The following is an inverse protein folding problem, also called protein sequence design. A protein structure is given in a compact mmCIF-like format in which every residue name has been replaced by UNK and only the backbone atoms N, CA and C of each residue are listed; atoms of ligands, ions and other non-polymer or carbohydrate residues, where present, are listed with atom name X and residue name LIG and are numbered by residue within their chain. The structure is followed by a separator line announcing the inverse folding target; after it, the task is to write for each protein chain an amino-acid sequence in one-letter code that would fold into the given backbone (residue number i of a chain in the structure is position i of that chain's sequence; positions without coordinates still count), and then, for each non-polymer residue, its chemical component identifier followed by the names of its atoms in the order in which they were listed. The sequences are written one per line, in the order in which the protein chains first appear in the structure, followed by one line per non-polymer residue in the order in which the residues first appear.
data_IF_142685945251
#
_entry.id   IF_142685945251
#
_cell.length_a   1.000
_cell.length_b   1.000
_cell.length_c   1.000
_cell.angle_alpha   90.00
_cell.angle_beta   90.00
_cell.angle_gamma   90.00
#
_symmetry.space_group_name_H-M   'P 1'
#
loop_
_entity.id
_entity.type
_entity.pdbx_description
1 polymer ?
#
# COMPACT_ATOMS: atom_id res chain seq x y z
N UNK A 1 32.27 -10.14 -67.44
CA UNK A 1 31.17 -9.04 -67.99
C UNK A 1 30.90 -7.98 -66.67
N UNK A 2 31.16 -6.47 -67.04
CA UNK A 2 31.17 -5.89 -66.58
C UNK A 2 30.62 -4.77 -65.52
N UNK A 3 30.65 -4.32 -64.17
CA UNK A 3 30.43 -3.69 -63.96
C UNK A 3 29.01 -2.29 -64.37
N UNK A 4 28.22 -1.61 -63.00
CA UNK A 4 28.02 -0.11 -63.14
C UNK A 4 26.41 0.10 -62.74
N UNK A 5 26.07 0.67 -61.27
CA UNK A 5 25.76 1.71 -60.74
C UNK A 5 24.44 2.26 -61.41
N UNK A 6 23.23 2.38 -60.18
CA UNK A 6 22.49 3.63 -60.01
C UNK A 6 20.83 3.35 -58.93
N UNK A 7 21.08 4.18 -58.05
CA UNK A 7 19.22 4.14 -58.63
C UNK A 7 19.47 5.86 -58.83
N UNK A 8 17.91 6.11 -58.50
CA UNK A 8 16.94 6.21 -57.82
C UNK A 8 15.37 6.06 -58.51
N UNK A 9 14.41 6.13 -56.94
CA UNK A 9 13.41 7.70 -57.38
C UNK A 9 12.36 6.81 -56.42
N UNK A 10 11.36 7.51 -55.81
CA UNK A 10 10.08 7.41 -54.88
C UNK A 10 8.91 7.77 -56.25
N UNK A 11 7.67 7.42 -55.55
CA UNK A 11 6.49 7.93 -56.02
C UNK A 11 5.89 8.73 -54.91
N UNK A 12 5.06 9.55 -54.93
CA UNK A 12 3.65 10.46 -54.55
C UNK A 12 2.73 10.11 -55.14
N UNK A 13 1.36 10.12 -54.14
CA UNK A 13 0.42 10.46 -54.39
C UNK A 13 -0.81 9.60 -55.40
N UNK A 14 -1.79 8.82 -54.60
CA UNK A 14 -3.06 9.07 -55.03
C UNK A 14 -4.52 9.82 -53.89
N UNK A 15 -4.82 10.36 -54.77
CA UNK A 15 -6.30 11.26 -54.18
C UNK A 15 -7.52 10.95 -54.47
N UNK A 16 -8.92 10.77 -54.23
CA UNK A 16 -9.80 10.43 -54.02
C UNK A 16 -10.58 10.30 -53.18
N UNK A 17 -11.96 10.64 -53.10
CA UNK A 17 -12.70 11.56 -53.06
C UNK A 17 -13.76 12.56 -52.13
N UNK A 18 -14.23 13.54 -52.25
CA UNK A 18 -14.93 14.53 -51.32
C UNK A 18 -16.68 13.37 -51.50
N UNK A 19 -16.83 13.44 -49.74
CA UNK A 19 -18.82 12.84 -50.23
C UNK A 19 -19.32 13.90 -49.14
N UNK A 20 -20.00 14.67 -49.08
CA UNK A 20 -20.97 15.73 -48.62
C UNK A 20 -22.12 14.94 -47.39
N UNK A 21 -21.28 15.38 -45.92
CA UNK A 21 -22.33 15.05 -44.71
C UNK A 21 -22.64 16.25 -43.69
N UNK A 22 -23.90 15.56 -44.16
CA UNK A 22 -25.40 16.66 -43.03
C UNK A 22 -24.92 17.22 -41.84
N UNK A 23 -25.15 18.09 -41.54
CA UNK A 23 -25.27 18.92 -40.16
C UNK A 23 -25.51 18.42 -39.24
N UNK A 24 -25.17 17.45 -38.31
CA UNK A 24 -25.72 16.99 -37.19
C UNK A 24 -25.95 17.98 -35.96
N UNK A 25 -26.85 18.42 -35.12
CA UNK A 25 -26.80 19.12 -33.95
C UNK A 25 -26.29 18.04 -32.82
N UNK A 26 -25.72 18.91 -32.31
CA UNK A 26 -25.18 18.07 -31.14
C UNK A 26 -26.11 17.50 -29.72
N UNK A 27 -25.56 16.35 -29.39
CA UNK A 27 -26.52 15.65 -28.73
C UNK A 27 -27.17 16.71 -27.19
N UNK A 28 -28.08 16.11 -26.82
CA UNK A 28 -28.66 16.91 -25.41
C UNK A 28 -27.65 16.39 -24.54
N UNK A 29 -27.63 17.86 -23.82
CA UNK A 29 -26.52 17.62 -22.60
C UNK A 29 -27.33 16.48 -21.22
N UNK A 30 -26.90 15.14 -21.71
CA UNK A 30 -26.97 14.31 -20.28
C UNK A 30 -27.20 14.87 -19.00
N UNK A 31 -28.04 14.62 -18.34
CA UNK A 31 -28.16 15.10 -17.05
C UNK A 31 -27.19 14.45 -16.48
N UNK A 32 -26.75 15.20 -15.58
CA UNK A 32 -25.85 14.84 -14.45
C UNK A 32 -26.79 13.79 -13.22
N UNK A 33 -25.59 12.73 -13.34
CA UNK A 33 -26.48 11.39 -12.12
C UNK A 33 -26.30 12.12 -10.73
N UNK A 34 -26.10 13.24 -10.92
CA UNK A 34 -26.33 13.93 -9.11
C UNK A 34 -27.59 14.73 -9.36
N UNK A 35 -28.22 14.91 -10.54
CA UNK A 35 -29.55 15.53 -10.64
C UNK A 35 -30.41 14.58 -10.10
N UNK A 36 -29.81 13.30 -10.98
CA UNK A 36 -31.11 12.28 -10.28
C UNK A 36 -31.05 11.52 -9.11
N UNK A 37 -29.59 11.72 -8.50
CA UNK A 37 -29.84 11.11 -6.90
C UNK A 37 -30.58 12.39 -6.28
N UNK A 38 -30.40 13.46 -6.40
CA UNK A 38 -31.22 14.87 -5.61
C UNK A 38 -32.66 14.63 -6.13
N UNK A 39 -33.58 14.13 -7.11
CA UNK A 39 -34.74 13.94 -7.27
C UNK A 39 -35.63 12.40 -6.24
N UNK A 40 -34.15 11.74 -6.44
CA UNK A 40 -34.75 10.28 -5.73
C UNK A 40 -34.69 10.97 -4.13
N UNK A 41 -33.77 11.26 -3.59
CA UNK A 41 -33.44 11.89 -2.51
C UNK A 41 -34.87 12.89 -2.28
N UNK A 42 -35.27 13.73 -2.64
CA UNK A 42 -36.20 14.95 -2.44
C UNK A 42 -37.43 14.33 -2.70
N UNK A 43 -37.65 13.04 -3.58
CA UNK A 43 -39.33 12.26 -3.75
C UNK A 43 -39.54 11.78 -2.79
N UNK A 44 -38.92 11.43 -1.67
CA UNK A 44 -39.51 10.98 -0.44
C UNK A 44 -40.28 11.19 0.15
N UNK A 45 -40.34 12.71 0.55
CA UNK A 45 -41.09 13.72 1.57
C UNK A 45 -42.17 14.62 1.04
N UNK A 46 -43.36 14.21 1.40
CA UNK A 46 -44.39 15.21 1.09
C UNK A 46 -44.41 16.67 1.64
N UNK A 47 -44.82 17.39 0.68
CA UNK A 47 -44.82 19.23 0.60
C UNK A 47 -43.37 19.57 -0.11
N UNK A 48 -43.75 19.79 -1.45
CA UNK A 48 -42.33 20.96 -2.41
C UNK A 48 -42.25 22.08 -1.80
N UNK A 49 -42.96 22.80 -0.96
CA UNK A 49 -42.99 24.13 -1.00
C UNK A 49 -43.08 24.43 0.17
N UNK A 50 -41.74 24.91 0.88
CA UNK A 50 -41.26 25.77 2.07
C UNK A 50 -39.83 25.31 2.55
N UNK A 51 -39.03 24.60 1.72
CA UNK A 51 -36.92 24.46 2.11
C UNK A 51 -37.10 26.08 1.72
N UNK A 52 -36.27 26.29 3.24
CA UNK A 52 -35.60 27.64 3.01
C UNK A 52 -34.32 27.45 2.44
N UNK A 53 -34.37 28.36 0.98
CA UNK A 53 -33.30 28.15 0.00
C UNK A 53 -31.27 28.02 0.84
N UNK A 54 -31.77 28.17 1.85
CA UNK A 54 -30.19 28.21 2.74
C UNK A 54 -29.94 26.64 2.79
N UNK A 55 -30.93 26.03 3.23
CA UNK A 55 -30.84 24.59 3.82
C UNK A 55 -30.74 23.57 2.58
N UNK A 56 -31.69 23.94 1.13
CA UNK A 56 -31.65 23.16 0.38
C UNK A 56 -29.50 23.91 -0.37
N UNK A 57 -29.45 24.57 -0.17
CA UNK A 57 -28.08 25.06 -0.69
C UNK A 57 -27.38 24.11 -0.01
N UNK A 58 -27.16 24.38 1.30
CA UNK A 58 -26.22 23.03 2.11
C UNK A 58 -26.28 21.62 1.71
N UNK A 59 -27.68 21.29 1.59
CA UNK A 59 -27.27 19.97 0.66
C UNK A 59 -27.00 19.84 -0.27
N UNK A 60 -27.21 20.34 -1.43
CA UNK A 60 -26.43 20.22 -2.54
C UNK A 60 -25.06 20.65 -2.22
N UNK A 61 -24.58 21.38 -1.84
CA UNK A 61 -22.53 21.74 -1.32
C UNK A 61 -22.54 20.49 -0.69
N UNK A 62 -22.80 19.61 0.34
CA UNK A 62 -22.55 18.51 1.23
C UNK A 62 -22.86 17.14 -0.25
N UNK A 63 -23.48 17.15 -0.91
CA UNK A 63 -23.35 16.31 -1.99
C UNK A 63 -22.26 16.68 -3.25
N UNK A 64 -22.21 17.91 -2.94
CA UNK A 64 -21.23 18.14 -4.23
C UNK A 64 -19.78 17.60 -3.77
N UNK A 65 -19.57 17.90 -2.17
CA UNK A 65 -18.54 17.55 -1.41
C UNK A 65 -17.86 16.32 -1.37
N UNK A 66 -19.05 15.43 -1.02
CA UNK A 66 -19.46 13.83 -1.47
C UNK A 66 -18.65 13.34 -2.44
N UNK A 67 -19.36 13.86 -3.65
CA UNK A 67 -18.52 13.46 -4.69
C UNK A 67 -17.46 13.46 -5.11
N UNK A 68 -16.94 15.02 -5.28
CA UNK A 68 -16.08 15.61 -5.03
C UNK A 68 -14.85 14.14 -4.23
N UNK A 69 -14.88 14.33 -3.33
CA UNK A 69 -14.10 13.55 -1.76
C UNK A 69 -14.13 11.57 -3.14
N UNK A 70 -15.10 11.59 -3.31
CA UNK A 70 -14.92 9.92 -3.76
C UNK A 70 -13.99 10.00 -4.90
N UNK A 71 -14.37 10.91 -5.79
CA UNK A 71 -13.84 11.06 -7.09
C UNK A 71 -12.15 11.39 -6.65
N UNK A 72 -11.51 11.95 -6.14
CA UNK A 72 -10.35 12.27 -5.73
C UNK A 72 -9.36 11.10 -4.77
N UNK A 73 -10.38 10.77 -4.35
CA UNK A 73 -9.99 9.18 -3.40
C UNK A 73 -9.87 8.21 -4.16
N UNK A 74 -10.93 7.47 -5.42
CA UNK A 74 -10.55 6.54 -6.58
C UNK A 74 -9.65 6.93 -7.56
N UNK A 75 -9.09 8.10 -7.44
CA UNK A 75 -7.64 8.54 -8.20
C UNK A 75 -6.79 8.28 -7.70
N UNK A 76 -6.76 8.41 -6.42
CA UNK A 76 -5.63 7.57 -5.56
C UNK A 76 -4.86 6.59 -6.04
N UNK A 77 -5.58 5.72 -6.50
CA UNK A 77 -5.42 4.54 -6.84
C UNK A 77 -4.80 4.10 -7.97
N UNK A 78 -4.91 5.26 -9.02
CA UNK A 78 -4.43 5.33 -10.68
C UNK A 78 -3.35 5.79 -9.96
N UNK A 79 -2.59 6.21 -9.76
CA UNK A 79 -1.55 6.95 -9.66
C UNK A 79 -0.10 6.17 -9.56
N UNK A 80 0.95 6.26 -9.88
CA UNK A 80 2.21 5.21 -9.72
C UNK A 80 2.44 5.34 -8.01
N UNK A 81 2.49 4.10 -8.08
CA UNK A 81 3.50 4.07 -6.04
C UNK A 81 4.75 3.95 -6.58
N UNK A 82 5.60 4.27 -7.27
CA UNK A 82 6.74 4.75 -7.31
C UNK A 82 6.87 5.70 -7.48
N UNK A 83 7.96 6.66 -7.06
CA UNK A 83 8.37 8.15 -7.31
C UNK A 83 7.76 8.84 -6.09
N UNK A 84 8.76 9.28 -5.69
CA UNK A 84 8.08 10.27 -4.58
C UNK A 84 7.40 11.39 -4.22
N UNK A 85 7.22 12.20 -5.70
CA UNK A 85 7.03 13.78 -5.83
C UNK A 85 5.39 13.80 -6.96
N UNK A 86 5.17 12.61 -7.17
CA UNK A 86 3.58 12.81 -8.36
C UNK A 86 2.54 12.76 -7.10
N UNK A 87 2.92 12.12 -6.73
CA UNK A 87 1.77 11.44 -5.65
C UNK A 87 1.03 12.69 -4.57
N UNK A 88 1.88 13.27 -4.20
CA UNK A 88 1.55 14.33 -2.86
C UNK A 88 0.83 15.49 -3.20
N UNK A 89 0.64 16.47 -4.45
CA UNK A 89 0.22 17.29 -4.60
C UNK A 89 -1.39 16.65 -4.59
N UNK A 90 -1.50 15.71 -5.64
CA UNK A 90 -2.79 14.90 -5.54
C UNK A 90 -3.39 14.93 -4.29
N UNK A 91 -2.68 13.87 -3.55
CA UNK A 91 -3.09 13.64 -2.02
C UNK A 91 -3.62 14.74 -1.01
N UNK A 92 -2.35 15.57 -1.17
CA UNK A 92 -3.29 16.93 -0.82
C UNK A 92 -4.70 17.49 -0.78
N UNK A 93 -4.76 17.91 -2.25
CA UNK A 93 -5.91 17.99 -3.20
C UNK A 93 -7.18 16.68 -2.39
N UNK A 94 -6.74 15.72 -1.97
CA UNK A 94 -8.00 14.67 -2.04
C UNK A 94 -7.87 14.94 0.08
N UNK A 95 -7.11 15.09 0.53
CA UNK A 95 -7.01 15.18 1.91
C UNK A 95 -7.63 16.73 2.16
N UNK A 96 -7.62 17.65 2.03
CA UNK A 96 -8.71 18.40 1.84
C UNK A 96 -10.10 18.98 1.60
N UNK A 97 -9.95 18.02 0.83
CA UNK A 97 -11.80 18.04 0.44
C UNK A 97 -12.27 16.84 1.39
N UNK A 98 -11.55 15.58 1.62
CA UNK A 98 -12.14 15.14 2.73
C UNK A 98 -12.08 15.71 4.53
N UNK A 99 -11.26 16.72 4.78
CA UNK A 99 -11.11 17.78 5.84
C UNK A 99 -12.04 18.61 5.66
N UNK A 100 -12.73 19.25 4.61
CA UNK A 100 -13.66 20.26 4.60
C UNK A 100 -14.96 19.51 4.74
N UNK A 101 -15.25 18.35 4.10
CA UNK A 101 -16.40 17.52 4.07
C UNK A 101 -16.79 17.08 5.45
N UNK A 102 -15.30 16.75 6.22
CA UNK A 102 -15.69 16.32 7.84
C UNK A 102 -15.91 17.26 8.75
N UNK A 103 -15.19 18.82 8.23
CA UNK A 103 -15.76 19.61 9.14
C UNK A 103 -17.47 20.37 8.77
N UNK A 104 -17.71 20.39 7.23
CA UNK A 104 -19.14 20.52 7.00
C UNK A 104 -20.06 19.88 7.42
N UNK A 105 -20.10 18.17 7.85
CA UNK A 105 -21.38 18.01 8.23
C UNK A 105 -21.00 17.74 10.11
N UNK A 106 -20.16 18.23 10.22
CA UNK A 106 -20.04 18.83 12.01
C UNK A 106 -20.96 20.27 12.08
N UNK A 107 -20.71 21.30 11.67
CA UNK A 107 -21.29 22.57 10.97
C UNK A 107 -23.08 22.29 10.80
N UNK A 108 -23.05 21.38 10.19
CA UNK A 108 -24.32 21.61 9.49
C UNK A 108 -25.35 20.84 9.65
N UNK A 109 -24.96 19.95 10.82
CA UNK A 109 -25.48 18.44 11.41
C UNK A 109 -26.94 18.67 11.22
N UNK A 110 -27.42 19.80 12.01
CA UNK A 110 -29.17 19.60 12.04
C UNK A 110 -29.87 19.46 10.66
N UNK A 111 -29.03 20.42 9.48
CA UNK A 111 -30.07 20.46 8.24
C UNK A 111 -30.12 19.49 7.57
N UNK A 112 -28.47 18.48 7.50
CA UNK A 112 -28.06 17.31 7.05
C UNK A 112 -28.90 16.25 7.56
N UNK A 113 -29.44 15.92 8.92
CA UNK A 113 -30.40 14.84 9.64
C UNK A 113 -31.66 15.09 9.26
N UNK A 114 -32.28 16.35 9.14
CA UNK A 114 -33.50 17.02 8.64
C UNK A 114 -34.00 17.01 7.25
N UNK A 115 -32.84 17.29 6.12
CA UNK A 115 -33.16 17.51 4.99
C UNK A 115 -33.04 16.21 4.17
N UNK A 116 -31.24 15.89 4.62
CA UNK A 116 -30.38 15.11 3.09
C UNK A 116 -30.68 13.57 4.26
N UNK A 117 -31.40 13.57 5.30
CA UNK A 117 -31.53 11.77 5.84
C UNK A 117 -30.20 11.65 6.18
N UNK A 118 -29.35 12.32 7.06
CA UNK A 118 -27.56 11.82 7.17
C UNK A 118 -27.87 10.71 8.20
N UNK A 119 -26.99 9.56 7.76
CA UNK A 119 -27.11 8.24 9.09
C UNK A 119 -25.80 8.11 9.43
N UNK A 120 -25.91 7.71 10.75
CA UNK A 120 -24.85 7.32 11.56
C UNK A 120 -23.48 6.88 10.58
N UNK A 121 -24.13 5.81 9.94
CA UNK A 121 -23.04 5.16 9.13
C UNK A 121 -22.29 5.38 8.14
N UNK A 122 -23.14 6.71 7.43
CA UNK A 122 -22.13 7.37 6.37
C UNK A 122 -21.28 8.50 6.90
N UNK A 123 -21.24 9.06 8.45
CA UNK A 123 -20.31 9.31 8.88
C UNK A 123 -19.52 8.79 9.13
N UNK A 124 -19.58 7.09 9.63
CA UNK A 124 -18.95 6.48 9.66
C UNK A 124 -17.79 5.89 8.65
N UNK A 125 -18.76 6.42 7.55
CA UNK A 125 -17.54 5.63 5.81
C UNK A 125 -16.57 7.02 5.32
N UNK A 126 -17.06 8.04 6.33
CA UNK A 126 -16.23 9.47 5.81
C UNK A 126 -15.05 9.31 6.66
N UNK A 127 -15.40 8.90 8.13
CA UNK A 127 -14.24 8.49 9.61
C UNK A 127 -13.47 8.00 8.50
N UNK A 128 -14.12 6.41 8.33
CA UNK A 128 -12.88 5.47 7.76
C UNK A 128 -12.11 5.72 6.58
N UNK A 129 -12.82 6.82 5.56
CA UNK A 129 -12.33 7.74 4.54
C UNK A 129 -10.81 8.38 4.53
N UNK A 130 -11.07 8.94 5.94
CA UNK A 130 -10.30 9.52 6.72
C UNK A 130 -8.89 9.13 7.23
N UNK A 131 -9.88 7.79 7.61
CA UNK A 131 -8.27 7.09 8.32
C UNK A 131 -7.57 6.24 7.53
N UNK A 132 -8.22 5.95 6.18
CA UNK A 132 -7.63 5.18 5.04
C UNK A 132 -6.53 5.89 4.28
N UNK A 133 -7.27 7.35 4.24
CA UNK A 133 -5.84 8.30 3.83
C UNK A 133 -4.29 8.66 4.51
N UNK A 134 -5.16 8.72 6.12
CA UNK A 134 -3.89 8.42 7.23
C UNK A 134 -3.22 7.14 6.58
N UNK A 135 -3.36 6.53 7.03
CA UNK A 135 -2.95 4.86 6.72
C UNK A 135 -1.92 4.83 5.35
N UNK A 136 -2.47 5.15 4.11
CA UNK A 136 -1.92 5.28 2.67
C UNK A 136 -0.44 5.87 2.91
N UNK A 137 -1.18 7.30 3.65
CA UNK A 137 0.28 8.42 3.74
C UNK A 137 1.22 7.67 4.63
N UNK A 138 1.05 6.86 5.62
CA UNK A 138 1.88 6.09 6.71
C UNK A 138 2.66 5.14 5.62
N UNK A 139 2.10 4.55 5.06
CA UNK A 139 2.31 3.51 3.98
C UNK A 139 3.81 4.60 2.71
N UNK A 140 3.61 5.39 2.25
CA UNK A 140 4.61 6.26 1.50
C UNK A 140 5.04 7.32 2.45
N UNK A 141 5.88 7.43 3.62
CA UNK A 141 6.39 7.70 4.02
C UNK A 141 7.01 7.36 5.47
N UNK A 142 6.68 5.90 6.08
CA UNK A 142 6.77 5.05 6.86
C UNK A 142 7.21 6.35 8.53
N UNK A 143 6.17 7.02 8.68
CA UNK A 143 5.65 8.24 9.53
C UNK A 143 4.62 7.55 10.57
N UNK A 144 4.61 6.77 11.37
CA UNK A 144 3.96 6.39 12.59
C UNK A 144 3.46 7.26 13.28
N UNK A 145 3.45 8.42 13.15
CA UNK A 145 2.57 9.36 14.07
C UNK A 145 1.07 9.32 12.79
N UNK A 146 1.04 9.16 11.28
CA UNK A 146 -0.42 9.16 10.70
C UNK A 146 -0.53 7.81 10.99
N UNK A 147 0.29 6.87 11.29
CA UNK A 147 -0.48 5.28 11.57
C UNK A 147 -1.56 5.42 13.09
N UNK A 148 -0.95 6.36 13.95
CA UNK A 148 -2.14 6.58 15.14
C UNK A 148 -2.85 7.54 14.73
N UNK A 149 -2.98 8.60 13.89
CA UNK A 149 -4.18 9.21 13.77
C UNK A 149 -4.99 8.16 13.05
N UNK A 150 -4.49 7.64 11.78
CA UNK A 150 -5.63 6.37 11.52
C UNK A 150 -6.24 5.21 12.47
N UNK A 151 -5.49 5.20 13.45
CA UNK A 151 -5.94 4.34 14.26
C UNK A 151 -6.91 5.40 15.83
N UNK A 152 -6.97 6.58 15.70
CA UNK A 152 -7.47 6.99 16.48
C UNK A 152 -9.08 7.25 15.64
N UNK A 153 -9.27 7.56 14.10
CA UNK A 153 -10.24 7.59 13.38
C UNK A 153 -10.90 6.27 13.70
N UNK A 154 -10.36 5.02 13.26
CA UNK A 154 -10.71 3.65 13.34
C UNK A 154 -11.58 3.59 14.57
N UNK A 155 -10.67 3.81 15.79
CA UNK A 155 -10.84 3.77 17.45
C UNK A 155 -12.22 4.19 17.40
N UNK A 156 -12.46 5.98 17.37
CA UNK A 156 -13.62 6.68 17.20
C UNK A 156 -14.84 6.63 16.65
N UNK A 157 -14.52 5.36 15.42
CA UNK A 157 -16.38 4.57 14.74
C UNK A 157 -16.38 3.36 15.28
N UNK A 158 -15.45 3.21 16.63
CA UNK A 158 -15.76 1.58 17.20
C UNK A 158 -16.89 2.10 18.27
N UNK A 159 -16.11 3.19 19.14
CA UNK A 159 -16.69 3.88 20.41
C UNK A 159 -18.04 4.63 20.68
N UNK A 160 -17.77 5.16 18.76
CA UNK A 160 -19.20 5.75 18.50
C UNK A 160 -20.24 5.40 17.98
N UNK A 161 -20.23 3.72 17.53
CA UNK A 161 -21.21 2.61 17.09
C UNK A 161 -21.54 3.44 15.78
N UNK A 162 -20.55 4.00 14.78
CA UNK A 162 -21.54 4.59 13.52
C UNK A 162 -22.33 3.72 12.96
N UNK A 163 -21.47 2.40 13.03
CA UNK A 163 -22.18 0.92 12.14
C UNK A 163 -23.28 0.21 13.08
N UNK A 164 -24.08 0.72 13.97
CA UNK A 164 -24.79 -0.10 14.92
C UNK A 164 -26.29 -0.57 13.85
N UNK A 165 -26.21 -0.02 13.19
CA UNK A 165 -27.51 0.63 12.23
C UNK A 165 -27.43 -0.15 11.22
N UNK A 166 -26.31 -0.29 10.46
CA UNK A 166 -26.33 -1.50 9.24
C UNK A 166 -26.73 -2.53 9.10
N UNK A 167 -27.25 -2.98 9.98
CA UNK A 167 -27.92 -4.12 9.77
C UNK A 167 -29.50 -3.85 10.21
N UNK A 168 -30.04 -2.62 10.56
CA UNK A 168 -30.87 -2.35 10.32
C UNK A 168 -31.57 -2.00 8.99
N UNK A 169 -31.06 -1.57 8.05
CA UNK A 169 -31.10 -1.13 6.49
C UNK A 169 -31.00 -2.35 5.37
N UNK A 170 -31.14 -3.61 5.73
CA UNK A 170 -30.81 -4.71 5.25
C UNK A 170 -30.22 -4.51 3.68
N UNK A 171 -29.36 -4.13 3.75
CA UNK A 171 -28.45 -3.62 2.72
C UNK A 171 -26.74 -4.66 2.52
N UNK A 172 -26.56 -5.62 2.10
CA UNK A 172 -25.44 -6.52 2.04
C UNK A 172 -23.98 -5.39 1.97
N UNK A 173 -24.55 -4.60 0.89
CA UNK A 173 -23.26 -3.61 0.46
C UNK A 173 -22.48 -2.44 1.80
N UNK A 174 -23.77 -2.69 2.37
CA UNK A 174 -23.21 -1.88 3.75
C UNK A 174 -22.57 -2.77 5.16
N UNK A 175 -23.02 -3.91 4.91
CA UNK A 175 -22.07 -4.56 5.58
C UNK A 175 -20.93 -5.36 5.43
N UNK A 176 -20.69 -5.02 4.06
CA UNK A 176 -19.49 -5.32 3.60
C UNK A 176 -18.49 -4.21 3.42
N UNK A 177 -18.88 -3.05 3.72
CA UNK A 177 -18.51 -2.00 4.09
C UNK A 177 -17.87 -1.75 5.59
N UNK A 178 -19.14 -2.15 6.53
CA UNK A 178 -18.25 -3.00 7.86
C UNK A 178 -17.43 -3.13 8.10
N UNK A 179 -17.47 -4.70 7.50
CA UNK A 179 -16.21 -5.94 7.55
C UNK A 179 -15.10 -5.05 6.94
N UNK A 180 -15.12 -4.36 5.85
CA UNK A 180 -13.98 -3.78 5.60
C UNK A 180 -13.18 -3.32 6.64
N UNK A 181 -14.01 -2.14 6.89
CA UNK A 181 -13.50 -1.09 8.35
C UNK A 181 -12.96 -1.77 9.18
N UNK A 182 -13.33 -3.46 9.80
CA UNK A 182 -12.72 -4.27 10.77
C UNK A 182 -11.32 -4.58 10.61
N UNK A 183 -11.65 -4.98 9.10
CA UNK A 183 -10.02 -5.73 8.40
C UNK A 183 -9.04 -4.59 8.21
N UNK A 184 -9.37 -3.20 8.27
CA UNK A 184 -8.17 -1.91 8.30
C UNK A 184 -8.02 -1.67 9.46
N UNK A 185 -8.83 -1.86 10.45
CA UNK A 185 -8.78 -1.66 11.64
C UNK A 185 -7.56 -2.28 12.35
N UNK A 186 -8.11 -3.64 12.48
CA UNK A 186 -7.11 -4.99 12.54
C UNK A 186 -5.56 -4.52 12.17
N UNK A 187 -5.69 -4.73 10.65
CA UNK A 187 -4.37 -4.05 10.50
C UNK A 187 -3.30 -2.81 10.82
N UNK A 188 -4.20 -1.67 11.23
CA UNK A 188 -3.51 -1.29 11.83
C UNK A 188 -3.11 -0.79 13.02
N UNK A 189 -4.07 -2.10 14.25
CA UNK A 189 -3.57 -2.24 15.33
C UNK A 189 -2.49 -3.17 15.48
N UNK A 190 -2.25 -4.16 14.15
CA UNK A 190 -0.94 -4.91 13.97
C UNK A 190 0.25 -4.01 14.07
N UNK A 191 0.00 -3.20 13.34
CA UNK A 191 1.53 -2.42 12.96
C UNK A 191 1.51 -1.57 14.60
N UNK A 192 0.99 -1.09 14.81
CA UNK A 192 0.75 -0.43 15.86
C UNK A 192 1.32 -1.46 17.73
N UNK A 193 1.39 -2.45 17.51
CA UNK A 193 1.08 -3.57 18.49
C UNK A 193 0.41 -3.70 19.45
N UNK A 194 -1.35 -3.53 19.22
CA UNK A 194 -2.45 -3.08 20.05
C UNK A 194 -2.67 -4.52 20.14
N UNK A 195 -2.36 -5.49 20.15
CA UNK A 195 -3.40 -6.91 20.19
C UNK A 195 -3.94 -7.16 21.20
N UNK A 196 -4.33 -6.70 22.29
CA UNK A 196 -5.49 -6.83 22.91
C UNK A 196 -6.88 -6.24 22.35
N UNK A 197 -6.48 -4.77 21.63
CA UNK A 197 -7.50 -4.97 20.74
C UNK A 197 -7.46 -5.54 19.47
N UNK A 198 -6.54 -5.73 18.84
CA UNK A 198 -6.47 -7.02 17.94
C UNK A 198 -7.17 -8.39 18.14
N UNK A 199 -7.23 -8.58 19.49
CA UNK A 199 -8.07 -9.82 19.85
C UNK A 199 -9.76 -9.44 20.15
N UNK A 200 -10.18 -8.43 20.63
CA UNK A 200 -11.09 -8.04 20.46
C UNK A 200 -12.12 -7.62 18.91
N UNK A 201 -11.01 -7.12 18.27
CA UNK A 201 -11.89 -6.77 16.71
C UNK A 201 -11.64 -8.37 15.83
N UNK A 202 -10.70 -9.21 16.37
CA UNK A 202 -11.17 -10.28 15.48
C UNK A 202 -12.13 -10.88 16.24
N UNK A 203 -12.92 -11.04 17.43
CA UNK A 203 -13.65 -11.68 17.73
C UNK A 203 -15.37 -10.83 17.33
N UNK A 204 -15.11 -9.70 16.96
CA UNK A 204 -16.35 -8.64 17.10
C UNK A 204 -16.36 -9.21 15.01
N UNK A 205 -15.26 -8.98 14.51
CA UNK A 205 -15.35 -9.75 12.95
C UNK A 205 -16.14 -10.93 12.81
N UNK A 206 -14.81 -12.04 13.50
CA UNK A 206 -16.44 -13.22 13.28
C UNK A 206 -17.41 -13.04 13.98
N UNK A 207 -18.00 -12.36 14.89
CA UNK A 207 -19.38 -12.30 14.81
C UNK A 207 -20.21 -11.65 13.58
N UNK A 208 -19.47 -10.15 13.22
CA UNK A 208 -20.64 -9.90 12.20
C UNK A 208 -20.20 -10.53 11.08
N UNK A 209 -19.19 -11.64 10.57
CA UNK A 209 -19.24 -12.59 9.13
C UNK A 209 -20.36 -13.38 9.43
N UNK A 210 -20.44 -14.26 10.95
CA UNK A 210 -21.42 -15.14 11.16
C UNK A 210 -22.84 -14.46 10.70
N UNK A 211 -23.28 -13.16 11.48
CA UNK A 211 -24.43 -12.55 11.17
C UNK A 211 -24.79 -12.25 9.76
N UNK A 212 -23.63 -11.38 9.22
CA UNK A 212 -23.99 -11.34 7.48
C UNK A 212 -24.08 -12.16 6.48
N UNK A 213 -23.47 -13.42 6.65
CA UNK A 213 -23.45 -15.11 6.22
C UNK A 213 -25.36 -15.60 6.61
N UNK A 214 -25.19 -15.95 7.66
CA UNK A 214 -26.68 -16.29 8.37
C UNK A 214 -27.72 -15.36 7.54
N UNK A 215 -27.85 -14.01 7.29
CA UNK A 215 -28.69 -13.43 7.11
C UNK A 215 -29.08 -13.16 5.45
N UNK A 216 -28.16 -12.85 4.57
CA UNK A 216 -27.81 -12.78 2.98
C UNK A 216 -27.19 -14.13 2.05
N UNK A 217 -27.00 -15.38 3.24
CA UNK A 217 -26.38 -16.24 2.18
C UNK A 217 -25.39 -16.19 1.28
N UNK A 218 -24.55 -15.29 1.39
CA UNK A 218 -23.70 -15.01 0.19
C UNK A 218 -22.40 -15.97 -0.40
N UNK A 219 -22.23 -16.07 -1.93
CA UNK A 219 -21.37 -16.86 -2.03
C UNK A 219 -19.73 -16.26 -1.46
N UNK A 220 -19.68 -14.75 -1.19
CA UNK A 220 -18.09 -13.96 -0.34
C UNK A 220 -17.91 -14.64 1.14
N UNK A 221 -18.68 -15.65 1.17
CA UNK A 221 -18.69 -15.98 3.09
C UNK A 221 -17.23 -16.89 2.80
N UNK A 222 -17.03 -17.43 1.84
CA UNK A 222 -15.85 -18.21 1.55
C UNK A 222 -14.29 -17.35 2.21
N UNK A 223 -14.49 -16.12 1.11
CA UNK A 223 -13.46 -15.46 1.13
C UNK A 223 -13.47 -14.35 2.35
N UNK A 224 -14.70 -14.45 3.09
CA UNK A 224 -14.43 -13.86 4.46
C UNK A 224 -14.15 -14.78 5.48
N UNK A 225 -14.42 -15.81 5.38
CA UNK A 225 -13.85 -16.95 6.35
C UNK A 225 -12.39 -16.93 6.05
N UNK A 226 -11.63 -16.94 4.43
CA UNK A 226 -10.33 -17.22 4.44
C UNK A 226 -9.58 -15.77 5.10
N UNK A 227 -10.52 -14.86 5.13
CA UNK A 227 -9.67 -13.28 5.80
C UNK A 227 -9.66 -14.17 7.81
N UNK A 228 -10.53 -14.04 7.68
CA UNK A 228 -10.63 -14.65 9.38
C UNK A 228 -9.43 -15.37 9.94
N UNK A 229 -9.15 -16.68 8.90
CA UNK A 229 -8.33 -17.92 9.21
C UNK A 229 -6.91 -16.91 9.28
N UNK A 230 -6.72 -16.04 7.68
CA UNK A 230 -5.30 -15.49 7.32
C UNK A 230 -5.03 -14.39 8.86
N UNK A 231 -6.05 -13.79 9.57
CA UNK A 231 -5.46 -12.85 10.33
C UNK A 231 -5.10 -14.02 12.07
N UNK A 232 -5.94 -15.12 11.93
CA UNK A 232 -5.74 -16.28 13.22
C UNK A 232 -4.17 -16.89 13.07
N UNK A 233 -3.69 -16.94 11.65
CA UNK A 233 -2.18 -17.90 11.47
C UNK A 233 -1.35 -16.27 11.32
N UNK A 234 -1.79 -15.36 10.71
CA UNK A 234 -0.79 -14.01 11.44
C UNK A 234 -0.57 -13.82 12.72
N UNK A 235 -1.80 -13.95 13.74
CA UNK A 235 -1.20 -13.67 14.99
C UNK A 235 -0.46 -14.66 15.51
N UNK A 236 -0.77 -15.89 15.31
CA UNK A 236 0.25 -17.33 15.95
C UNK A 236 1.56 -17.34 15.01
N UNK A 237 1.90 -16.39 14.21
CA UNK A 237 2.99 -16.40 13.22
C UNK A 237 3.91 -15.06 14.20
N UNK A 238 3.16 -14.15 14.04
CA UNK A 238 4.16 -12.41 14.32
C UNK A 238 4.89 -13.23 15.86
N UNK A 239 4.37 -13.52 16.82
CA UNK A 239 5.53 -13.50 18.02
C UNK A 239 7.26 -14.06 17.95
N UNK A 240 8.20 -13.31 18.02
CA UNK A 240 9.29 -13.94 18.07
C UNK A 240 9.83 -13.93 19.73
N UNK A 241 9.50 -15.26 20.14
CA UNK A 241 10.00 -15.61 21.31
C UNK A 241 11.59 -16.09 21.18
N UNK A 242 11.99 -15.64 22.26
CA UNK A 242 13.71 -15.74 22.73
C UNK A 242 13.29 -16.11 24.17
N UNK A 243 13.98 -17.17 24.30
CA UNK A 243 14.51 -17.63 25.57
C UNK A 243 15.68 -16.70 26.08
N UNK A 244 16.24 -16.52 27.06
CA UNK A 244 17.41 -15.93 27.59
C UNK A 244 17.49 -16.81 28.27
N UNK A 245 19.05 -16.07 28.85
CA UNK A 245 19.74 -17.06 29.30
C UNK A 245 19.18 -17.78 30.64
N UNK A 246 18.11 -17.01 31.25
CA UNK A 246 17.49 -17.11 32.53
C UNK A 246 16.35 -18.02 32.00
N UNK A 247 16.27 -18.40 30.98
CA UNK A 247 15.28 -19.21 30.49
C UNK A 247 13.27 -18.69 30.84
N UNK A 248 14.06 -17.29 30.50
CA UNK A 248 13.05 -16.26 30.56
C UNK A 248 12.31 -16.15 28.96
N UNK A 249 10.97 -16.22 28.58
CA UNK A 249 10.22 -16.23 27.22
C UNK A 249 10.61 -14.20 27.14
N UNK A 250 11.63 -13.83 26.63
CA UNK A 250 11.15 -12.30 26.19
C UNK A 250 10.65 -12.26 24.47
N UNK A 251 9.67 -11.31 24.72
CA UNK A 251 8.96 -10.54 23.65
C UNK A 251 9.76 -9.59 22.80
N UNK A 252 10.71 -9.55 21.95
CA UNK A 252 11.38 -8.50 21.42
C UNK A 252 10.27 -7.82 20.39
N UNK A 253 10.65 -6.39 20.80
CA UNK A 253 10.55 -5.17 19.64
C UNK A 253 10.74 -5.28 18.22
N UNK A 254 10.06 -5.89 17.34
CA UNK A 254 10.91 -5.40 16.34
C UNK A 254 11.52 -4.04 15.60
N UNK A 255 11.35 -3.04 16.47
CA UNK A 255 11.62 -1.54 15.79
C UNK A 255 13.17 -1.10 16.52
N UNK A 256 13.75 -0.11 16.12
CA UNK A 256 14.79 0.05 16.25
C UNK A 256 14.49 1.08 17.15
N UNK A 257 15.04 0.71 18.45
CA UNK A 257 15.09 0.95 20.23
C UNK A 257 16.45 2.20 19.89
N UNK A 258 15.91 3.64 20.56
CA UNK A 258 17.07 4.30 20.88
C UNK A 258 18.33 4.10 21.08
N UNK A 259 18.14 3.54 22.31
CA UNK A 259 19.71 2.73 23.04
C UNK A 259 19.91 1.26 22.21
N UNK A 260 19.53 1.11 21.85
CA UNK A 260 19.82 -0.77 21.38
C UNK A 260 20.90 -0.43 19.97
N UNK A 261 21.26 0.32 19.73
CA UNK A 261 21.96 0.53 18.23
C UNK A 261 23.61 0.06 18.51
N UNK A 262 24.56 -0.59 18.11
CA UNK A 262 25.44 -1.47 18.62
C UNK A 262 26.22 0.08 18.55
N UNK A 263 27.55 0.05 19.87
CA UNK A 263 28.22 1.30 19.74
C UNK A 263 28.94 1.21 18.37
N UNK A 264 29.84 2.34 17.55
CA UNK A 264 30.04 2.18 16.19
C UNK A 264 31.41 2.01 16.34
N UNK A 265 32.20 1.22 16.18
CA UNK A 265 33.99 0.99 16.46
C UNK A 265 34.95 1.96 16.06
N UNK A 266 35.57 2.00 17.33
CA UNK A 266 36.70 3.24 16.79
C UNK A 266 37.53 3.67 15.82
N UNK A 267 36.98 4.39 15.39
CA UNK A 267 37.55 5.12 13.62
C UNK A 267 36.65 4.99 12.55
N UNK A 268 35.43 4.20 12.89
CA UNK A 268 34.31 4.81 12.04
C UNK A 268 33.35 6.12 11.87
N UNK A 269 33.71 6.95 10.50
CA UNK A 269 32.95 7.94 10.34
C UNK A 269 31.30 7.95 10.39
N UNK A 270 30.71 8.52 11.14
CA UNK A 270 29.37 8.50 11.70
C UNK A 270 28.84 9.79 10.23
N UNK A 271 27.54 9.38 10.01
CA UNK A 271 26.79 9.97 8.75
C UNK A 271 27.60 10.71 7.02
N UNK A 272 28.30 9.55 6.75
CA UNK A 272 28.55 9.41 5.28
C UNK A 272 27.17 9.04 4.54
N UNK A 273 26.83 7.95 5.08
CA UNK A 273 25.81 7.40 4.50
C UNK A 273 24.50 7.43 5.15
N UNK A 274 23.05 7.48 4.60
CA UNK A 274 21.72 7.26 4.97
C UNK A 274 20.95 6.46 4.93
N UNK A 275 20.65 5.36 5.35
CA UNK A 275 19.36 4.44 4.39
C UNK A 275 17.85 5.07 4.32
N UNK A 276 18.06 5.35 2.97
CA UNK A 276 17.12 6.18 2.42
C UNK A 276 15.62 5.46 2.12
N UNK A 277 15.98 4.91 1.44
CA UNK A 277 14.72 3.88 0.57
C UNK A 277 15.08 2.08 0.68
N UNK A 278 14.25 1.54 1.32
CA UNK A 278 13.92 0.21 1.34
C UNK A 278 12.95 -0.11 0.50
N UNK A 279 13.06 -1.15 -0.40
CA UNK A 279 12.34 -1.92 -0.75
C UNK A 279 12.01 -3.40 -0.39
N UNK A 280 10.60 -3.99 0.08
CA UNK A 280 10.65 -4.93 0.56
C UNK A 280 10.06 -6.21 -0.10
N UNK A 281 10.14 -6.77 -0.50
CA UNK A 281 9.51 -7.57 -1.38
C UNK A 281 9.21 -9.00 -0.70
N UNK A 282 8.12 -9.27 -0.92
CA UNK A 282 7.31 -11.07 -0.63
C UNK A 282 7.10 -11.73 -1.38
N UNK A 283 7.70 -12.94 -1.89
CA UNK A 283 7.31 -13.72 -2.72
C UNK A 283 7.35 -15.08 -2.97
N UNK A 284 7.56 -15.33 -1.43
CA UNK A 284 7.37 -17.59 -1.42
C UNK A 284 6.24 -17.58 -1.63
N UNK A 285 6.41 -19.10 -2.09
CA UNK A 285 5.27 -19.59 -1.38
C UNK A 285 4.48 -20.34 -0.39
N UNK A 286 3.15 -20.04 -0.14
CA UNK A 286 2.77 -20.61 1.50
C UNK A 286 3.17 -19.60 2.61
N UNK A 287 3.45 -18.32 1.95
CA UNK A 287 3.84 -17.57 3.82
C UNK A 287 2.63 -17.13 3.89
N UNK A 288 2.11 -16.92 5.50
CA UNK A 288 1.72 -16.69 6.28
C UNK A 288 1.53 -15.03 5.73
N UNK A 289 0.00 -14.09 5.89
CA UNK A 289 -0.01 -13.31 5.50
C UNK A 289 -1.50 -13.39 6.14
N UNK A 290 -1.94 -11.82 6.00
CA UNK A 290 -2.64 -10.75 6.44
C UNK A 290 -2.65 -9.53 5.14
N UNK A 291 -3.86 -9.64 4.48
CA UNK A 291 -4.09 -8.50 3.35
C UNK A 291 -3.07 -9.07 2.19
N UNK A 292 -2.51 -8.26 2.13
CA UNK A 292 -1.40 -8.02 1.27
C UNK A 292 0.18 -7.81 2.10
N UNK A 293 -0.03 -8.09 3.13
CA UNK A 293 1.50 -8.08 4.26
C UNK A 293 1.90 -9.70 4.85
N UNK A 294 2.97 -10.16 4.46
CA UNK A 294 3.21 -11.37 5.16
C UNK A 294 4.06 -10.93 6.17
N UNK A 295 4.46 -12.25 7.36
CA UNK A 295 4.86 -11.99 8.25
C UNK A 295 6.58 -11.55 8.35
N UNK A 296 7.08 -11.96 7.28
CA UNK A 296 8.46 -11.13 7.03
C UNK A 296 8.56 -9.67 6.90
N UNK A 297 7.49 -9.82 5.68
CA UNK A 297 7.47 -8.39 4.96
C UNK A 297 7.25 -7.45 6.13
N UNK A 298 6.04 -8.30 7.18
CA UNK A 298 5.60 -7.00 8.74
C UNK A 298 7.42 -6.85 9.25
N UNK A 299 7.91 -8.10 9.94
CA UNK A 299 9.10 -7.95 10.82
C UNK A 299 9.54 -7.63 9.83
N UNK A 300 10.42 -7.40 8.53
CA UNK A 300 10.97 -5.97 8.46
C UNK A 300 10.91 -4.81 8.09
N UNK A 301 9.69 -4.24 7.64
CA UNK A 301 9.05 -2.93 7.92
C UNK A 301 8.82 -2.79 9.37
N UNK A 302 8.89 -3.68 10.36
CA UNK A 302 9.05 -2.65 12.09
C UNK A 302 10.64 -2.51 12.25
N UNK A 303 11.67 -3.26 11.60
CA UNK A 303 12.94 -3.43 11.68
C UNK A 303 13.78 -2.28 11.14
N UNK A 304 13.03 -1.66 9.98
CA UNK A 304 13.26 -0.09 9.73
C UNK A 304 12.97 1.28 10.34
N UNK A 305 11.68 0.63 11.22
CA UNK A 305 11.17 1.84 11.65
C UNK A 305 12.09 2.14 13.14
N UNK A 306 12.55 3.28 13.54
CA UNK A 306 12.18 3.71 15.17
C UNK A 306 10.95 3.63 16.25
N UNK A 307 11.08 2.80 17.46
CA UNK A 307 10.33 3.24 17.70
C UNK A 307 9.57 4.79 18.55
N UNK A 308 8.34 4.65 17.98
CA UNK A 308 7.26 5.76 18.00
C UNK A 308 7.90 6.46 19.09
N UNK A 309 8.34 7.90 19.21
CA UNK A 309 8.44 8.90 20.13
C UNK A 309 7.53 9.23 21.39
N UNK A 310 7.46 8.81 22.46
CA UNK A 310 6.12 8.84 23.51
C UNK A 310 6.56 10.46 23.78
N UNK A 311 6.04 10.98 23.15
CA UNK A 311 5.81 12.72 23.58
C UNK A 311 5.51 13.22 25.11
N UNK A 312 4.89 12.20 25.23
CA UNK A 312 4.15 12.45 26.71
C UNK A 312 5.37 11.73 27.62
N UNK A 313 6.59 10.83 27.70
CA UNK A 313 7.43 10.77 28.86
C UNK A 313 8.66 11.54 28.41
N UNK A 314 8.48 12.91 27.60
CA UNK A 314 9.97 13.80 27.84
C UNK A 314 9.11 14.68 28.54
N UNK A 315 7.78 15.00 28.71
CA UNK A 315 7.58 16.35 29.62
C UNK A 315 7.50 15.64 30.88
N UNK A 316 7.88 14.58 31.27
CA UNK A 316 8.30 14.14 32.91
C UNK A 316 9.42 14.23 33.36
N UNK A 317 10.55 14.65 32.30
CA UNK A 317 12.11 14.68 32.99
C UNK A 317 12.55 16.12 33.48
N UNK A 318 11.78 16.40 34.69
CA UNK A 318 12.54 17.71 35.56
C UNK A 318 13.97 17.47 35.51
N UNK A 319 15.02 18.53 34.74
CA UNK A 319 16.40 18.49 35.11
C UNK A 319 17.40 18.34 33.86
N UNK A 320 16.87 18.08 32.64
CA UNK A 320 17.79 18.55 31.40
C UNK A 320 18.18 19.52 30.85
N UNK A 321 19.26 20.06 31.40
CA UNK A 321 19.53 21.40 30.45
C UNK A 321 19.54 21.37 29.01
N UNK A 322 19.07 21.90 28.65
CA UNK A 322 18.99 22.03 26.87
C UNK A 322 20.26 22.30 26.45
N UNK A 323 20.66 21.30 25.85
CA UNK A 323 22.11 21.48 25.27
C UNK A 323 21.31 22.07 23.25
N UNK A 324 21.99 22.85 23.14
CA UNK A 324 21.51 23.80 22.10
C UNK A 324 21.88 23.12 20.55
N UNK A 325 22.21 21.74 20.51
CA UNK A 325 21.91 20.92 19.81
C UNK A 325 20.07 20.14 19.54
N UNK A 326 19.57 20.83 19.28
CA UNK A 326 17.89 19.50 18.58
C UNK A 326 18.83 18.10 18.07
N UNK A 327 17.97 17.50 18.43
CA UNK A 327 18.60 15.80 18.03
C UNK A 327 18.27 16.15 16.75
N UNK A 328 18.91 16.11 15.44
CA UNK A 328 18.27 16.03 13.98
C UNK A 328 17.19 14.90 14.05
N UNK A 329 16.67 15.32 14.12
CA UNK A 329 14.82 14.34 13.63
C UNK A 329 15.60 13.23 12.95
N UNK A 330 16.24 12.37 12.68
CA UNK A 330 16.51 11.42 12.04
C UNK A 330 15.19 10.61 11.51
N UNK A 331 15.02 10.85 10.07
CA UNK A 331 13.84 9.74 9.36
C UNK A 331 13.86 8.85 9.45
N UNK A 332 12.28 8.14 9.20
CA UNK A 332 12.27 6.68 8.91
C UNK A 332 12.79 6.76 7.16
N UNK A 333 13.19 5.59 7.11
CA UNK A 333 13.36 5.07 5.07
C UNK A 333 12.19 5.04 4.92
N UNK A 334 11.70 5.63 3.19
CA UNK A 334 11.21 5.70 2.80
C UNK A 334 10.68 3.82 2.48
N UNK A 335 9.68 3.42 2.45
CA UNK A 335 9.74 1.49 2.38
C UNK A 335 8.29 1.81 0.95
N UNK A 336 8.80 0.69 0.32
CA UNK A 336 7.96 0.05 -0.79
C UNK A 336 7.74 -1.19 -0.22
N UNK A 337 6.32 -1.68 -0.48
CA UNK A 337 6.33 -3.08 -0.20
C UNK A 337 5.51 -3.94 -1.59
N UNK A 338 6.07 -4.64 -1.80
CA UNK A 338 6.07 -5.69 -2.86
C UNK A 338 5.44 -6.95 -2.64
N UNK A 339 4.32 -7.52 -2.68
CA UNK A 339 3.71 -8.34 -2.74
C UNK A 339 3.44 -9.13 -3.47
N UNK A 340 4.08 -10.49 -4.25
CA UNK A 340 4.29 -10.98 -5.55
C UNK A 340 4.36 -10.00 -6.64
N UNK A 341 5.37 -9.53 -6.71
CA UNK A 341 5.54 -8.70 -7.99
C UNK A 341 6.07 -9.34 -9.10
N UNK A 342 5.55 -8.69 -10.07
CA UNK A 342 6.77 -9.24 -11.44
C UNK A 342 7.41 -8.87 -11.58
N UNK A 343 8.48 -8.93 -12.53
CA UNK A 343 9.73 -8.74 -13.19
C UNK A 343 9.75 -7.52 -12.94
N UNK A 344 9.03 -7.19 -14.09
CA UNK A 344 8.08 -5.46 -14.42
C UNK A 344 8.26 -4.67 -13.54
N UNK A 345 7.62 -4.93 -13.08
CA UNK A 345 6.87 -4.36 -11.54
C UNK A 345 8.15 -3.53 -10.55
N UNK A 346 8.57 -5.01 -10.31
CA UNK A 346 10.14 -5.03 -9.50
C UNK A 346 11.45 -4.01 -10.15
N UNK A 347 11.66 -4.41 -11.16
CA UNK A 347 12.24 -3.48 -11.62
C UNK A 347 12.09 -1.70 -12.31
N UNK A 348 10.88 -1.35 -12.20
CA UNK A 348 10.19 -0.12 -12.13
C UNK A 348 10.30 0.33 -10.73
N UNK A 349 9.75 -0.24 -9.77
CA UNK A 349 10.40 0.24 -8.97
C UNK A 349 12.10 0.56 -8.27
N UNK A 350 13.12 -0.31 -8.60
CA UNK A 350 13.91 -0.41 -8.91
C UNK A 350 14.28 0.63 -9.23
N UNK A 351 13.85 0.98 -10.56
CA UNK A 351 14.76 2.18 -11.26
C UNK A 351 14.45 3.43 -11.37
N UNK A 352 12.98 3.08 -10.17
CA UNK A 352 12.94 4.76 -9.38
C UNK A 352 13.14 5.02 -8.45
N UNK A 353 13.62 3.96 -7.59
CA UNK A 353 14.27 4.58 -5.80
C UNK A 353 16.13 4.86 -6.49
N UNK A 354 16.21 4.27 -7.57
CA UNK A 354 18.29 4.78 -7.44
C UNK A 354 18.14 5.66 -8.72
N UNK A 355 16.93 5.98 -9.67
CA UNK A 355 17.18 7.91 -9.83
C UNK A 355 16.69 8.95 -8.68
N UNK A 356 15.77 8.78 -7.59
CA UNK A 356 15.19 9.55 -6.30
C UNK A 356 16.35 9.31 -5.79
N UNK A 357 17.21 8.24 -5.55
CA UNK A 357 17.95 8.16 -4.63
C UNK A 357 18.96 9.36 -3.94
N UNK A 358 19.06 10.02 -2.86
CA UNK A 358 20.02 11.22 -2.70
C UNK A 358 21.89 10.71 -2.45
N UNK A 359 23.05 11.27 -3.20
CA UNK A 359 24.10 11.08 -3.09
C UNK A 359 24.78 10.32 -1.74
N UNK A 360 24.33 10.68 -0.60
CA UNK A 360 24.81 10.00 0.54
C UNK A 360 23.80 9.43 1.22
N UNK A 361 22.92 8.52 0.31
CA UNK A 361 22.29 7.32 0.85
C UNK A 361 22.45 6.38 0.32
N UNK A 362 21.80 4.72 0.84
CA UNK A 362 22.03 3.57 0.64
C UNK A 362 20.35 2.91 0.15
N UNK A 363 20.20 2.80 -0.89
CA UNK A 363 19.18 1.62 -1.04
C UNK A 363 19.16 0.26 -0.34
N UNK A 364 17.76 0.07 0.53
CA UNK A 364 18.08 -1.58 0.79
C UNK A 364 16.75 -2.52 0.31
N UNK A 365 17.74 -3.32 -0.44
CA UNK A 365 16.73 -4.87 -0.74
C UNK A 365 16.40 -5.90 -0.11
N UNK A 366 15.32 -6.25 0.51
CA UNK A 366 14.82 -6.70 1.12
C UNK A 366 14.30 -8.11 0.00
N UNK A 367 14.66 -9.34 -0.40
CA UNK A 367 13.76 -10.39 -1.01
C UNK A 367 13.72 -11.50 -0.65
N UNK A 368 12.69 -11.28 -0.09
CA UNK A 368 11.81 -13.17 0.39
C UNK A 368 11.09 -13.46 -1.08
N UNK A 369 11.88 -14.77 -1.71
CA UNK A 369 11.58 -15.41 -2.44
C UNK A 369 12.04 -16.72 -3.19
N UNK A 370 10.97 -17.70 -3.59
CA UNK A 370 11.49 -19.00 -3.86
C UNK A 370 13.07 -19.06 -4.68
N UNK A 371 13.59 -19.44 -4.86
CA UNK A 371 14.92 -20.08 -5.64
C UNK A 371 14.98 -20.61 -6.72
N UNK A 372 15.10 -19.91 -7.55
CA UNK A 372 15.36 -20.70 -9.52
C UNK A 372 17.04 -20.98 -9.15
N UNK A 373 16.93 -22.14 -9.58
CA UNK A 373 18.45 -22.90 -9.79
C UNK A 373 18.65 -23.18 -11.36
N UNK A 374 20.37 -23.28 -11.54
CA UNK A 374 20.91 -23.46 -12.92
C UNK A 374 20.37 -24.31 -13.60
N UNK A 375 20.08 -24.70 -14.74
CA UNK A 375 19.76 -25.65 -15.68
C UNK A 375 20.82 -26.39 -16.14
N UNK A 376 21.69 -26.72 -16.19
CA UNK A 376 22.52 -27.18 -16.46
C UNK A 376 23.91 -26.82 -16.02
N UNK A 377 25.32 -27.80 -16.71
CA UNK A 377 26.78 -27.28 -16.23
C UNK A 377 26.95 -25.91 -17.55
N UNK A 378 27.05 -24.82 -17.26
CA UNK A 378 27.29 -23.47 -18.49
C UNK A 378 28.78 -23.40 -18.14
N UNK A 379 29.66 -23.72 -19.13
CA UNK A 379 31.10 -23.43 -19.22
C UNK A 379 31.22 -22.05 -19.12
N UNK A 380 30.49 -20.91 -19.16
CA UNK A 380 30.35 -19.62 -18.69
C UNK A 380 29.86 -19.13 -17.04
N UNK A 381 30.88 -18.41 -16.20
CA UNK A 381 30.54 -18.30 -14.88
C UNK A 381 29.68 -16.77 -14.92
N UNK A 382 29.11 -16.46 -15.59
CA UNK A 382 28.64 -15.48 -15.70
C UNK A 382 27.40 -15.00 -14.28
N UNK A 383 27.31 -13.85 -14.44
CA UNK A 383 26.08 -13.23 -13.24
C UNK A 383 24.60 -13.92 -13.24
N UNK A 384 24.20 -14.58 -14.70
CA UNK A 384 23.32 -15.05 -14.81
C UNK A 384 22.97 -16.38 -14.70
N UNK A 385 23.69 -16.91 -14.77
CA UNK A 385 24.31 -18.53 -14.55
C UNK A 385 24.02 -19.70 -13.53
N UNK A 386 24.06 -18.91 -12.24
CA UNK A 386 23.83 -18.92 -11.01
C UNK A 386 22.05 -19.10 -10.83
N UNK A 387 21.67 -18.85 -11.52
CA UNK A 387 19.53 -18.79 -11.24
C UNK A 387 19.76 -17.20 -10.56
N UNK A 388 18.47 -17.33 -9.78
CA UNK A 388 17.94 -16.76 -8.96
C UNK A 388 16.99 -16.70 -7.73
N UNK A 389 16.19 -15.40 -8.21
CA UNK A 389 14.47 -15.77 -7.29
C UNK A 389 13.54 -15.44 -8.69
N UNK A 390 12.74 -16.44 -7.75
CA UNK A 390 11.42 -16.66 -8.85
C UNK A 390 10.64 -14.77 -8.30
N UNK A 391 9.77 -14.41 -9.73
CA UNK A 391 9.66 -13.39 -9.34
C UNK A 391 7.52 -14.06 -9.94
N UNK A 392 6.71 -13.14 -10.05
CA UNK A 392 5.81 -13.37 -10.40
C UNK A 392 4.85 -13.31 -11.58
N UNK A 393 4.65 -14.43 -12.31
CA UNK A 393 3.93 -14.39 -13.59
C UNK A 393 2.86 -14.22 -13.87
N UNK A 394 2.39 -13.24 -14.48
CA UNK A 394 1.26 -13.10 -14.83
C UNK A 394 0.11 -14.00 -15.23
N UNK A 395 1.02 -15.18 -15.34
CA UNK A 395 -0.15 -16.21 -16.34
C UNK A 395 -0.07 -17.32 -15.43
N UNK A 396 -1.17 -17.47 -15.42
CA UNK A 396 -2.12 -19.28 -15.03
C UNK A 396 -0.94 -20.35 -14.20
N UNK A 397 -0.71 -20.26 -13.11
CA UNK A 397 -0.57 -21.57 -12.13
C UNK A 397 -2.04 -21.85 -12.02
N UNK A 398 -2.71 -22.41 -12.67
CA UNK A 398 -3.81 -23.33 -12.20
C UNK A 398 -3.32 -24.55 -12.62
N UNK A 399 -2.65 -24.89 -13.39
CA UNK A 399 -2.03 -26.56 -13.46
C UNK A 399 -0.78 -26.48 -13.34
N UNK A 400 0.14 -27.11 -11.56
CA UNK A 400 0.79 -27.18 -11.07
C UNK A 400 1.72 -28.44 -11.97
N UNK A 401 1.68 -28.60 -12.88
CA UNK A 401 2.80 -29.58 -14.03
C UNK A 401 3.34 -28.95 -14.87
N UNK A 402 3.30 -27.72 -15.07
CA UNK A 402 4.14 -27.19 -16.79
C UNK A 402 5.60 -26.83 -16.10
N UNK A 403 6.15 -27.12 -14.66
CA UNK A 403 7.60 -26.55 -14.45
C UNK A 403 8.60 -27.82 -14.95
N UNK A 404 7.87 -28.48 -15.83
CA UNK A 404 8.94 -29.57 -16.21
C UNK A 404 8.67 -29.81 -18.12
N UNK A 405 9.22 -28.69 -18.78
CA UNK A 405 9.61 -28.82 -20.59
C UNK A 405 9.07 -27.45 -20.80
N UNK A 406 9.92 -26.55 -20.72
CA UNK A 406 10.04 -25.40 -21.75
C UNK A 406 11.10 -25.60 -22.44
N UNK A 407 11.75 -25.48 -23.91
CA UNK A 407 13.29 -25.51 -24.19
C UNK A 407 13.76 -24.63 -24.50
N UNK A 408 14.97 -24.51 -23.05
CA UNK A 408 16.00 -24.11 -22.80
C UNK A 408 16.67 -23.39 -23.33
N UNK A 409 16.20 -22.38 -24.47
CA UNK A 409 16.89 -21.53 -25.50
C UNK A 409 17.57 -19.96 -24.67
N UNK A 410 16.43 -20.15 -23.80
CA UNK A 410 16.49 -18.67 -23.31
C UNK A 410 16.42 -18.58 -21.47
N UNK A 411 17.11 -17.52 -21.12
CA UNK A 411 17.08 -17.98 -19.15
C UNK A 411 15.52 -16.78 -18.74
N UNK A 412 15.12 -17.47 -17.95
CA UNK A 412 13.97 -17.42 -16.90
C UNK A 412 13.26 -15.75 -16.78
N UNK A 413 11.87 -15.63 -17.97
CA UNK A 413 11.90 -14.34 -17.80
C UNK A 413 11.31 -14.17 -16.55
N UNK A 414 10.67 -14.59 -15.72
CA UNK A 414 10.13 -14.78 -14.56
C UNK A 414 11.05 -14.58 -13.18
N UNK A 415 12.53 -14.55 -13.47
CA UNK A 415 13.94 -14.80 -12.22
C UNK A 415 14.23 -13.43 -12.25
N UNK A 416 14.56 -13.06 -11.20
CA UNK A 416 15.60 -11.64 -10.99
C UNK A 416 16.94 -12.35 -10.89
N UNK A 417 17.89 -12.30 -11.46
CA UNK A 417 19.11 -12.72 -11.21
C UNK A 417 19.97 -12.06 -10.87
N UNK A 418 21.05 -12.10 -9.92
CA UNK A 418 22.10 -11.19 -9.57
C UNK A 418 22.72 -10.50 -11.19
N UNK A 419 22.52 -10.39 -11.86
CA UNK A 419 22.83 -9.82 -13.24
C UNK A 419 22.08 -8.91 -13.05
N UNK A 420 20.85 -8.49 -12.64
CA UNK A 420 20.27 -7.52 -13.17
C UNK A 420 19.89 -6.73 -12.38
N UNK A 421 21.19 -6.71 -11.14
CA UNK A 421 21.31 -5.96 -9.96
C UNK A 421 22.27 -5.01 -10.32
N UNK A 422 23.16 -5.39 -11.00
CA UNK A 422 24.77 -4.43 -11.71
C UNK A 422 24.18 -2.94 -11.87
N UNK A 423 22.82 -2.54 -12.50
CA UNK A 423 22.78 -1.38 -13.26
C UNK A 423 22.72 -0.61 -11.42
N UNK A 424 22.00 -1.07 -10.94
CA UNK A 424 21.62 -0.32 -9.01
C UNK A 424 22.79 -0.05 -8.43
N UNK A 425 23.81 -0.64 -8.51
CA UNK A 425 25.50 -0.92 -7.85
C UNK A 425 26.52 0.73 -8.07
N UNK A 426 26.00 0.85 -8.79
CA UNK A 426 26.60 2.71 -9.16
C UNK A 426 26.15 3.31 -7.91
N UNK A 427 25.42 3.11 -7.10
CA UNK A 427 25.10 3.67 -5.73
C UNK A 427 25.40 2.87 -4.60
N UNK A 428 25.19 3.03 -3.25
CA UNK A 428 25.03 2.53 -1.99
C UNK A 428 24.15 1.78 -2.05
N UNK A 429 24.46 0.11 -2.06
CA UNK A 429 22.93 -0.80 -2.68
C UNK A 429 23.21 -1.86 -1.27
N UNK A 430 22.32 -2.22 -0.25
CA UNK A 430 22.52 -3.25 0.70
C UNK A 430 21.17 -4.39 0.34
N UNK A 431 21.51 -5.26 0.27
CA UNK A 431 20.57 -6.56 0.00
C UNK A 431 20.58 -7.74 0.78
N UNK A 432 19.39 -7.74 1.48
CA UNK A 432 19.18 -9.27 1.89
C UNK A 432 17.88 -9.58 1.45
N UNK A 433 19.31 -11.42 0.91
CA UNK A 433 18.37 -12.50 -0.16
C UNK A 433 17.88 -13.21 1.00
N UNK A 434 16.18 -13.74 1.59
CA UNK A 434 15.86 -14.67 1.89
C UNK A 434 15.22 -15.68 0.72
N UNK A 435 16.02 -16.54 0.30
CA UNK A 435 15.73 -17.52 -0.69
C UNK A 435 16.73 -18.87 -0.51
N UNK A 436 16.21 -19.95 -1.02
CA UNK A 436 17.16 -21.17 -1.08
C UNK A 436 17.81 -21.18 -2.11
N UNK A 437 17.86 -19.90 -2.84
CA UNK A 437 19.26 -20.11 -3.69
C UNK A 437 19.96 -18.60 -3.54
N UNK A 438 19.98 -18.80 -2.17
CA UNK A 438 20.46 -17.01 -1.65
C UNK A 438 21.93 -16.57 -2.25
N UNK A 439 22.38 -18.06 -2.42
CA UNK A 439 24.30 -18.01 -2.54
C UNK A 439 24.75 -17.67 -3.66
N UNK A 440 23.62 -17.64 -5.21
CA UNK A 440 23.63 -17.22 -6.22
C UNK A 440 23.94 -15.21 -5.99
N UNK A 441 23.64 -14.91 -5.06
CA UNK A 441 24.18 -12.87 -4.60
C UNK A 441 25.33 -12.78 -4.38
N UNK A 442 25.98 -13.98 -3.63
CA UNK A 442 27.10 -13.67 -3.50
C UNK A 442 28.12 -13.11 -4.62
N UNK A 443 27.85 -13.66 -5.62
CA UNK A 443 28.73 -12.95 -7.34
C UNK A 443 28.14 -11.56 -7.42
N UNK A 444 27.89 -10.90 -6.62
CA UNK A 444 27.47 -9.54 -6.89
C UNK A 444 28.53 -8.87 -6.61
N UNK A 445 29.30 -8.97 -5.48
CA UNK A 445 30.47 -8.54 -5.13
C UNK A 445 31.94 -8.89 -6.01
N UNK A 446 32.00 -9.97 -6.56
CA UNK A 446 33.08 -10.77 -7.41
C UNK A 446 33.18 -10.47 -8.63
N UNK A 447 31.78 -9.77 -9.11
CA UNK A 447 32.19 -9.24 -10.56
C UNK A 447 32.45 -8.08 -10.76
N UNK A 448 32.63 -6.91 -9.35
CA UNK A 448 33.52 -5.89 -9.33
C UNK A 448 34.84 -5.85 -9.38
N UNK A 449 35.74 -7.12 -9.34
CA UNK A 449 36.47 -6.91 -8.58
C UNK A 449 37.22 -7.49 -9.77
N UNK A 450 36.69 -8.02 -11.22
CA UNK A 450 37.08 -8.64 -12.12
C UNK A 450 36.84 -7.32 -12.98
N UNK A 451 36.82 -6.01 -12.94
CA UNK A 451 37.22 -5.06 -14.00
C UNK A 451 37.85 -4.07 -13.12
N UNK A 452 39.21 -4.15 -13.49
CA UNK A 452 40.47 -3.64 -13.08
C UNK A 452 41.54 -3.76 -14.36
#
# INVERSE_FOLDING_TARGET
MVRGARQPQQPRSRLAPRLTGTVEKPPRKRKSRTEFALKEIMSSGGAEDDIPQGERKTVTDFCYLLDKSKQLFNGLRDLPQYGQKQWQSYFGRTFDVYTKLWKFQQQHRQVLDNRYGLKRWQIGEIASKIGQLYYHYYLRTSETSYLNEAFSFYSAIRQRSYYSQVNKEDRPELVVKKLRYYARFIVVCLLLNKMDVVKDLVKELSDEIEDYTHRFNTEDQVEWNLVLQEVAAFIEADPVMVLNDDNTIVITSNRLAETGAPLLEQGMIVGQLSLADALIIGNCNNQVKFSELTVDMFRMLQALEREPMNLASQMNKPGMQESADKPTRRENPHKYLLYKPTFSQLYTFLAASFKELPANSVLLIYLSATGVFPTGRSDSEGPYDFGGVLTNSNRDIINGDAIHKRNQSHKEMHCLHPGDLYPFTRKPLFIIVDSSNSVAYKVVHASQDRVL
#
